data_IF_036107415402
#
_entry.id   IF_036107415402
#
_cell.length_a   1.000
_cell.length_b   1.000
_cell.length_c   1.000
_cell.angle_alpha   90.00
_cell.angle_beta   90.00
_cell.angle_gamma   90.00
#
_symmetry.space_group_name_H-M   'P 1'
#
loop_
_entity.id
_entity.type
_entity.pdbx_description
1 polymer ?
#
# COMPACT_ATOMS: atom_id res chain seq x y z
N UNK A 1 9.57 -47.09 8.83
CA UNK A 1 9.22 -45.93 8.41
C UNK A 1 9.58 -44.97 9.58
N UNK A 2 10.39 -44.20 9.58
CA UNK A 2 11.22 -43.13 10.50
C UNK A 2 10.29 -41.86 10.97
N UNK A 3 9.51 -42.49 12.00
CA UNK A 3 8.08 -41.03 12.08
C UNK A 3 9.18 -40.07 12.02
N UNK A 4 8.28 -39.05 11.22
CA UNK A 4 8.31 -37.52 11.65
C UNK A 4 8.35 -36.56 12.82
N UNK A 5 9.71 -36.82 13.52
CA UNK A 5 9.43 -36.45 14.72
C UNK A 5 9.85 -35.17 14.72
N UNK A 6 9.19 -34.18 15.49
CA UNK A 6 9.22 -32.56 15.98
C UNK A 6 8.63 -31.72 14.70
N UNK A 7 7.78 -31.37 14.52
CA UNK A 7 7.45 -30.42 13.44
C UNK A 7 7.76 -28.81 14.21
N UNK A 8 8.62 -28.29 13.87
CA UNK A 8 9.36 -27.01 14.17
C UNK A 8 8.45 -25.97 14.48
N UNK A 9 7.46 -26.65 15.19
CA UNK A 9 6.59 -25.12 16.22
C UNK A 9 7.03 -23.94 16.94
N UNK A 10 6.44 -22.84 17.09
CA UNK A 10 6.73 -21.75 17.23
C UNK A 10 6.73 -22.03 18.56
N UNK A 11 7.51 -21.39 19.83
CA UNK A 11 7.30 -21.45 21.03
C UNK A 11 7.50 -19.85 21.47
N UNK A 12 6.50 -19.12 22.28
CA UNK A 12 7.09 -18.13 22.98
C UNK A 12 8.04 -17.46 23.91
N UNK A 13 9.15 -16.83 23.13
CA UNK A 13 9.95 -16.30 24.07
C UNK A 13 10.20 -15.03 24.53
N UNK A 14 11.32 -14.47 24.90
CA UNK A 14 11.70 -13.01 25.13
C UNK A 14 11.47 -11.98 23.62
N UNK A 15 11.49 -12.56 22.66
CA UNK A 15 10.80 -11.84 21.39
C UNK A 15 9.57 -11.12 21.53
N UNK A 16 8.52 -12.49 21.56
CA UNK A 16 7.00 -12.40 21.62
C UNK A 16 6.46 -10.91 22.25
N UNK A 17 6.93 -10.39 22.74
CA UNK A 17 6.51 -9.23 23.29
C UNK A 17 6.83 -8.21 22.09
N UNK A 18 7.53 -8.07 21.70
CA UNK A 18 8.04 -6.86 20.91
C UNK A 18 7.43 -7.45 19.35
N UNK A 19 7.12 -8.69 18.91
CA UNK A 19 6.26 -8.88 18.16
C UNK A 19 4.74 -8.69 18.51
N UNK A 20 4.22 -8.57 19.58
CA UNK A 20 2.49 -7.88 19.62
C UNK A 20 2.96 -6.58 19.97
N UNK A 21 3.85 -6.28 20.04
CA UNK A 21 4.09 -4.85 19.83
C UNK A 21 3.55 -3.98 18.42
N UNK A 22 4.64 -4.66 17.86
CA UNK A 22 4.21 -4.42 15.77
C UNK A 22 2.87 -4.25 15.88
N UNK A 23 2.54 -5.21 16.15
CA UNK A 23 0.50 -5.78 16.00
C UNK A 23 -0.20 -4.48 16.42
N UNK A 24 0.56 -4.24 17.67
CA UNK A 24 -0.39 -3.09 18.34
C UNK A 24 -0.37 -2.02 17.36
N UNK A 25 0.80 -1.35 17.47
CA UNK A 25 1.05 -0.31 16.80
C UNK A 25 0.69 -0.07 15.58
N UNK A 26 0.54 -1.15 14.59
CA UNK A 26 -0.10 -1.18 13.24
C UNK A 26 -1.44 -1.06 13.64
N UNK A 27 -2.31 -2.24 14.02
CA UNK A 27 -3.57 -1.54 14.37
C UNK A 27 -3.99 -0.27 14.77
N UNK A 28 -3.65 0.42 15.36
CA UNK A 28 -3.60 1.86 15.72
C UNK A 28 -3.65 2.97 14.96
N UNK A 29 -3.07 2.10 13.81
CA UNK A 29 -2.76 3.35 12.66
C UNK A 29 -1.03 3.27 12.27
N UNK A 30 -0.22 3.07 13.08
CA UNK A 30 1.38 3.48 12.86
C UNK A 30 1.66 2.45 11.54
N UNK A 31 2.21 3.03 10.45
CA UNK A 31 2.56 2.56 9.34
C UNK A 31 4.09 2.02 10.00
N UNK A 32 4.60 0.83 9.10
CA UNK A 32 5.82 0.48 9.27
C UNK A 32 7.04 0.83 9.09
N UNK A 33 7.24 2.30 8.29
CA UNK A 33 8.14 3.30 8.43
C UNK A 33 8.46 3.55 9.97
N UNK A 34 7.07 4.40 10.24
CA UNK A 34 6.92 4.90 11.22
C UNK A 34 7.17 3.71 12.92
N UNK A 35 6.35 2.28 12.48
CA UNK A 35 6.84 1.52 13.57
C UNK A 35 8.95 1.35 13.76
N UNK A 36 9.10 1.47 12.39
CA UNK A 36 10.60 1.28 12.78
C UNK A 36 11.41 2.14 13.17
N UNK A 37 11.00 3.60 13.18
CA UNK A 37 11.46 4.40 13.50
C UNK A 37 11.48 4.66 15.15
N UNK A 38 10.00 4.04 15.45
CA UNK A 38 9.66 4.54 16.90
C UNK A 38 10.99 3.19 17.66
N UNK A 39 11.06 2.21 16.79
CA UNK A 39 11.84 1.03 17.64
C UNK A 39 13.15 1.37 17.60
N UNK A 40 13.25 1.87 16.48
CA UNK A 40 15.04 2.85 16.27
C UNK A 40 15.09 3.40 17.33
N UNK A 41 14.67 4.66 17.49
CA UNK A 41 14.85 5.74 18.83
C UNK A 41 15.29 4.86 19.87
N UNK A 42 14.07 3.72 20.32
CA UNK A 42 13.91 2.95 21.60
C UNK A 42 15.53 2.03 21.86
N UNK A 43 15.96 2.00 20.60
CA UNK A 43 17.15 0.98 20.98
C UNK A 43 16.69 -0.46 20.51
N UNK A 44 15.48 -0.72 20.15
CA UNK A 44 15.04 -1.80 20.15
C UNK A 44 15.45 -2.52 18.85
N UNK A 45 16.76 -3.79 19.17
CA UNK A 45 16.88 -4.71 17.76
C UNK A 45 16.20 -5.86 17.63
N UNK A 46 16.24 -6.26 16.38
CA UNK A 46 16.21 -7.56 16.28
C UNK A 46 16.83 -9.07 17.16
N UNK A 47 16.50 -9.83 16.87
CA UNK A 47 17.02 -11.61 17.75
C UNK A 47 18.46 -11.48 17.49
N UNK A 48 18.69 -10.93 15.73
CA UNK A 48 20.26 -10.79 15.72
C UNK A 48 21.00 -9.77 15.59
N UNK A 49 20.04 -8.65 16.43
CA UNK A 49 20.86 -7.15 16.71
C UNK A 49 20.69 -6.39 15.73
N UNK A 50 20.20 -6.72 14.81
CA UNK A 50 19.78 -5.71 13.64
C UNK A 50 18.67 -4.89 13.89
N UNK A 51 18.83 -3.66 13.18
CA UNK A 51 17.75 -2.94 12.67
C UNK A 51 16.61 -3.03 12.40
N UNK A 52 15.20 -3.17 12.83
CA UNK A 52 13.81 -3.24 12.47
C UNK A 52 13.72 -2.14 10.98
N UNK A 53 13.57 -2.64 10.03
CA UNK A 53 13.30 -1.99 8.84
C UNK A 53 12.25 -2.09 8.52
N UNK A 54 11.25 -1.25 7.21
CA UNK A 54 10.00 -1.27 7.09
C UNK A 54 10.06 -2.92 6.05
N UNK A 55 10.38 -3.05 5.54
CA UNK A 55 10.86 -5.16 4.97
C UNK A 55 10.76 -5.61 6.18
N UNK A 56 11.38 -5.56 7.05
CA UNK A 56 11.34 -6.55 8.27
C UNK A 56 9.81 -6.73 9.05
N UNK A 57 9.20 -5.40 9.20
CA UNK A 57 8.10 -5.50 9.93
C UNK A 57 6.88 -5.71 8.93
N UNK A 58 7.00 -6.06 7.63
CA UNK A 58 6.34 -5.82 6.47
C UNK A 58 6.02 -7.57 6.71
N UNK A 59 7.10 -8.16 6.74
CA UNK A 59 7.78 -9.61 6.68
C UNK A 59 6.73 -10.12 7.85
N UNK A 60 7.35 -9.60 9.25
CA UNK A 60 6.25 -10.24 10.49
C UNK A 60 4.44 -9.43 10.16
N UNK A 61 4.18 -8.74 10.08
CA UNK A 61 2.82 -8.08 9.84
C UNK A 61 2.09 -9.43 8.57
N UNK A 62 2.32 -9.93 7.74
CA UNK A 62 2.03 -10.62 7.14
C UNK A 62 2.16 -12.64 6.88
N UNK A 63 3.01 -12.65 8.06
CA UNK A 63 3.10 -14.36 8.33
C UNK A 63 2.44 -14.67 9.32
N UNK A 64 1.40 -15.87 8.56
CA UNK A 64 0.42 -16.60 9.59
C UNK A 64 0.67 -17.37 10.73
N UNK A 65 2.45 -17.53 11.22
CA UNK A 65 3.23 -18.19 12.50
C UNK A 65 2.37 -17.62 13.09
N UNK A 66 2.46 -16.32 13.18
CA UNK A 66 1.85 -15.67 14.12
C UNK A 66 0.37 -15.57 15.25
N UNK A 67 -0.47 -15.75 13.90
CA UNK A 67 -1.84 -16.26 14.16
C UNK A 67 -2.21 -17.90 14.91
N UNK A 68 -1.12 -19.02 14.80
CA UNK A 68 -0.73 -20.25 14.97
C UNK A 68 -1.21 -20.94 13.75
N UNK A 69 -0.69 -20.36 12.29
CA UNK A 69 -1.00 -20.66 11.62
C UNK A 69 0.13 -21.47 10.54
N UNK A 70 1.12 -22.66 10.03
CA UNK A 70 1.75 -22.92 9.52
C UNK A 70 1.68 -22.78 8.09
N UNK A 71 2.15 -22.18 7.14
CA UNK A 71 2.08 -22.74 5.80
C UNK A 71 3.81 -22.74 5.39
N UNK A 72 3.22 -24.26 4.22
CA UNK A 72 4.32 -24.63 3.78
C UNK A 72 4.34 -24.54 1.87
N UNK A 73 5.37 -24.08 1.40
CA UNK A 73 4.94 -24.45 -0.15
C UNK A 73 4.80 -23.16 -0.83
N UNK A 74 4.77 -21.87 -0.40
CA UNK A 74 4.49 -20.58 -0.78
C UNK A 74 5.25 -20.19 -1.58
N UNK A 75 6.41 -20.68 -2.14
CA UNK A 75 7.36 -20.53 -3.15
C UNK A 75 8.35 -21.53 -3.22
N UNK A 76 9.08 -21.38 -4.33
CA UNK A 76 9.81 -22.79 -4.71
C UNK A 76 11.05 -22.10 -5.27
N UNK A 77 12.10 -22.84 -5.62
CA UNK A 77 13.73 -22.26 -5.85
C UNK A 77 13.44 -22.92 -6.91
N UNK A 78 13.52 -21.79 -8.43
CA UNK A 78 13.73 -22.04 -9.43
C UNK A 78 15.23 -23.30 -9.79
N UNK A 79 15.25 -23.81 -10.63
CA UNK A 79 16.13 -25.22 -11.04
C UNK A 79 16.86 -24.28 -12.32
N UNK A 80 16.22 -23.42 -12.91
CA UNK A 80 16.88 -23.22 -14.12
C UNK A 80 16.88 -21.06 -13.74
N UNK A 81 16.34 -20.60 -13.31
CA UNK A 81 16.97 -19.13 -13.01
C UNK A 81 17.66 -18.82 -12.19
N UNK A 82 18.86 -17.87 -11.66
CA UNK A 82 19.54 -17.72 -10.57
C UNK A 82 19.42 -16.00 -10.83
N UNK A 83 20.11 -15.78 -9.47
CA UNK A 83 20.34 -13.76 -9.52
C UNK A 83 22.03 -14.16 -9.91
N UNK A 84 22.48 -13.09 -9.92
CA UNK A 84 23.72 -12.49 -10.85
C UNK A 84 25.38 -13.25 -9.30
N UNK A 85 24.41 -13.28 -8.45
CA UNK A 85 25.27 -14.05 -7.49
C UNK A 85 25.63 -16.17 -7.16
N UNK A 86 24.53 -16.33 -8.34
CA UNK A 86 24.77 -17.53 -8.18
C UNK A 86 23.54 -18.75 -7.70
N UNK A 87 22.69 -17.57 -6.73
CA UNK A 87 21.27 -18.24 -6.05
C UNK A 87 20.44 -18.57 -7.08
N UNK A 88 19.88 -19.40 -6.87
CA UNK A 88 18.49 -19.77 -7.42
C UNK A 88 17.56 -18.91 -6.81
N UNK A 89 16.96 -18.21 -8.01
CA UNK A 89 15.90 -17.21 -7.43
C UNK A 89 14.46 -18.08 -7.09
N UNK A 90 14.21 -17.75 -6.48
CA UNK A 90 12.53 -17.42 -5.16
C UNK A 90 11.36 -17.83 -5.95
N UNK A 91 10.72 -18.15 -6.87
CA UNK A 91 9.54 -18.44 -7.54
C UNK A 91 8.05 -18.65 -6.81
N UNK A 92 7.03 -17.63 -6.92
CA UNK A 92 5.61 -18.35 -6.42
C UNK A 92 5.75 -19.94 -6.83
N UNK A 93 4.85 -20.77 -5.86
CA UNK A 93 4.49 -21.86 -6.40
C UNK A 93 2.82 -22.05 -6.98
N UNK A 94 2.70 -22.58 -8.07
CA UNK A 94 1.47 -22.43 -8.57
C UNK A 94 0.39 -23.92 -8.05
N UNK A 95 1.77 -25.14 -7.59
CA UNK A 95 1.03 -26.01 -7.22
C UNK A 95 -0.05 -25.96 -6.12
N UNK A 96 -0.45 -25.36 -5.35
CA UNK A 96 -0.23 -24.98 -4.42
C UNK A 96 0.18 -24.57 -3.08
N UNK A 97 -0.01 -24.39 -1.81
CA UNK A 97 0.56 -24.06 -0.35
C UNK A 97 -0.09 -25.22 0.20
N UNK A 98 0.41 -25.83 1.21
CA UNK A 98 -0.30 -26.37 2.75
C UNK A 98 -0.17 -25.52 3.50
N UNK A 99 -1.58 -25.03 3.51
CA UNK A 99 -1.86 -24.50 5.07
C UNK A 99 -2.13 -25.11 6.64
N UNK A 100 -1.39 -25.37 7.35
CA UNK A 100 -2.14 -25.71 9.09
C UNK A 100 -2.71 -24.60 10.02
N UNK A 101 -3.94 -24.85 9.75
CA UNK A 101 -4.37 -24.43 11.12
C UNK A 101 -4.56 -25.20 12.41
N UNK A 102 -4.34 -24.03 13.25
CA UNK A 102 -4.51 -24.30 14.67
C UNK A 102 -2.46 -25.12 14.93
N UNK A 103 -1.84 -24.82 14.49
CA UNK A 103 -0.29 -25.86 14.91
C UNK A 103 0.48 -25.87 15.73
N UNK A 104 -0.12 -24.33 16.32
CA UNK A 104 1.10 -23.84 17.85
C UNK A 104 0.12 -22.72 18.73
N UNK A 105 0.30 -22.50 19.73
CA UNK A 105 -0.41 -21.66 20.17
C UNK A 105 -0.29 -19.88 19.67
N UNK A 106 -1.18 -19.19 19.24
CA UNK A 106 -1.00 -18.04 18.37
C UNK A 106 0.03 -17.06 19.74
N UNK A 107 0.68 -16.23 19.01
CA UNK A 107 1.46 -14.92 19.79
C UNK A 107 0.35 -14.15 19.69
N UNK A 108 -0.41 -13.63 18.57
CA UNK A 108 -1.14 -12.81 18.09
C UNK A 108 -2.57 -13.10 18.30
N UNK A 109 -3.86 -12.38 18.74
CA UNK A 109 -4.91 -13.06 18.12
C UNK A 109 -5.32 -13.31 16.93
N UNK A 110 -6.14 -14.23 16.41
CA UNK A 110 -6.05 -14.55 15.15
C UNK A 110 -6.90 -13.29 14.57
N UNK A 111 -7.93 -12.09 15.35
CA UNK A 111 -8.83 -11.32 15.07
C UNK A 111 -7.81 -9.92 14.79
N UNK A 112 -6.64 -9.34 15.68
CA UNK A 112 -5.88 -8.90 15.43
C UNK A 112 -5.31 -8.99 14.29
N UNK A 113 -4.53 -10.06 14.20
CA UNK A 113 -3.87 -10.51 13.11
C UNK A 113 -4.60 -9.74 11.65
N UNK A 114 -5.96 -10.99 11.45
CA UNK A 114 -7.11 -10.13 10.31
C UNK A 114 -6.83 -8.89 10.49
N UNK A 115 -7.36 -8.03 10.98
CA UNK A 115 -7.37 -6.54 11.59
C UNK A 115 -6.11 -6.49 10.58
N UNK A 116 -5.02 -6.31 10.74
CA UNK A 116 -3.69 -5.72 10.52
C UNK A 116 -3.64 -6.40 9.15
N UNK A 117 -4.24 -7.42 8.30
CA UNK A 117 -4.14 -8.14 7.28
C UNK A 117 -5.23 -6.77 6.38
N UNK A 118 -6.28 -6.48 6.91
CA UNK A 118 -6.72 -5.57 6.31
C UNK A 118 -6.68 -4.33 5.96
N UNK A 119 -6.04 -3.82 7.23
CA UNK A 119 -5.18 -2.36 6.86
C UNK A 119 -4.20 -2.41 6.18
N UNK A 120 -3.43 -3.58 5.96
CA UNK A 120 -2.32 -3.56 5.07
C UNK A 120 -2.96 -4.15 3.39
N UNK A 121 -3.93 -4.34 2.78
CA UNK A 121 -4.45 -4.69 2.19
C UNK A 121 -5.54 -3.35 1.68
N UNK A 122 -5.99 -2.53 2.72
CA UNK A 122 -5.95 -1.09 2.04
C UNK A 122 -5.12 -0.58 1.93
N UNK A 123 -3.73 -0.19 2.27
CA UNK A 123 -3.08 0.65 2.17
C UNK A 123 -2.17 0.27 0.70
N UNK A 124 -2.16 -1.23 0.44
CA UNK A 124 -1.16 -1.85 -0.73
C UNK A 124 -2.81 -1.99 -2.17
N UNK A 125 -3.79 -1.80 -1.90
CA UNK A 125 -4.68 -1.65 -3.22
C UNK A 125 -4.71 -0.17 -3.40
N UNK A 126 -4.48 0.77 -2.89
CA UNK A 126 -4.02 2.04 -3.47
C UNK A 126 -3.13 2.11 -4.37
N UNK A 127 -3.10 2.74 -5.46
CA UNK A 127 -1.91 2.68 -6.65
C UNK A 127 -1.00 3.48 -6.01
N UNK A 128 0.66 3.50 -6.66
CA UNK A 128 1.51 4.02 -5.74
C UNK A 128 1.35 5.40 -6.24
N UNK A 129 0.68 6.12 -6.69
CA UNK A 129 0.42 7.56 -6.89
C UNK A 129 -0.68 7.62 -5.57
N UNK A 130 -1.16 6.63 -5.07
CA UNK A 130 -2.35 7.25 -4.33
C UNK A 130 -1.68 6.83 -2.54
N UNK A 131 -0.49 6.67 -2.15
CA UNK A 131 0.21 6.62 -1.20
C UNK A 131 0.61 8.31 -0.49
N UNK A 132 -0.77 8.63 0.58
CA UNK A 132 -1.12 9.86 0.81
C UNK A 132 0.11 10.82 1.23
N UNK A 133 -0.26 12.21 0.02
CA UNK A 133 0.38 13.56 0.60
C UNK A 133 1.55 13.97 0.40
N UNK A 134 1.79 13.58 -1.22
CA UNK A 134 2.41 14.38 -2.17
C UNK A 134 1.95 16.13 -3.03
N UNK A 135 0.29 15.84 -3.41
CA UNK A 135 0.58 16.52 -3.82
C UNK A 135 -0.96 16.86 -4.45
N UNK A 136 -1.71 18.15 -4.42
CA UNK A 136 -3.16 18.42 -4.81
C UNK A 136 -3.46 17.57 -6.01
N UNK A 137 -5.15 17.14 -5.35
CA UNK A 137 -5.74 16.96 -6.53
C UNK A 137 -5.54 14.92 -6.89
N UNK A 138 -4.29 14.96 -6.09
CA UNK A 138 -3.60 13.43 -6.11
C UNK A 138 -5.20 12.25 -6.25
N UNK A 139 -5.12 11.69 -7.27
CA UNK A 139 -5.84 10.25 -7.46
C UNK A 139 -7.46 10.58 -7.97
N UNK A 140 -7.94 12.07 -7.99
CA UNK A 140 -9.00 12.60 -8.38
C UNK A 140 -9.05 12.97 -10.10
N UNK A 141 -7.66 13.37 -10.61
CA UNK A 141 -8.07 13.68 -11.72
C UNK A 141 -7.97 12.19 -12.83
N UNK A 142 -8.71 12.02 -13.58
CA UNK A 142 -8.63 10.90 -14.66
C UNK A 142 -9.06 11.70 -16.46
N UNK A 143 -8.10 10.90 -16.61
CA UNK A 143 -7.27 10.90 -18.00
C UNK A 143 -9.10 10.46 -19.36
N UNK A 144 -8.99 11.73 -19.77
CA UNK A 144 -10.86 11.56 -20.66
C UNK A 144 -10.76 10.96 -21.91
N UNK A 145 -9.75 10.08 -22.52
CA UNK A 145 -9.31 9.59 -23.13
C UNK A 145 -9.33 7.62 -22.83
N UNK A 146 -8.72 7.14 -21.74
CA UNK A 146 -8.47 5.98 -21.58
C UNK A 146 -8.91 5.88 -19.87
N UNK A 147 -9.11 6.90 -18.87
CA UNK A 147 -10.14 6.63 -17.96
C UNK A 147 -9.06 6.61 -16.81
N UNK A 148 -7.58 5.99 -17.09
CA UNK A 148 -6.27 6.21 -16.27
C UNK A 148 -6.51 7.20 -15.36
N UNK A 149 -5.75 7.02 -13.87
CA UNK A 149 -5.86 8.30 -12.98
C UNK A 149 -4.49 9.07 -13.53
N UNK A 150 -4.34 10.26 -13.79
CA UNK A 150 -2.96 10.63 -13.79
C UNK A 150 -2.22 11.17 -12.95
N UNK A 151 -0.43 11.09 -12.69
CA UNK A 151 0.26 11.20 -12.14
C UNK A 151 0.67 12.43 -12.08
N UNK A 152 1.42 13.12 -10.60
CA UNK A 152 1.88 14.22 -10.73
C UNK A 152 3.38 14.28 -11.04
N UNK A 153 4.27 15.29 -11.53
CA UNK A 153 6.10 15.46 -11.36
C UNK A 153 6.17 16.65 -10.80
N UNK A 154 7.00 17.04 -10.13
CA UNK A 154 7.61 18.41 -9.92
C UNK A 154 9.20 18.14 -10.11
N UNK A 155 8.88 19.79 -11.30
CA UNK A 155 10.21 20.20 -12.43
C UNK A 155 10.65 21.77 -11.50
N UNK A 156 11.50 21.18 -11.49
CA UNK A 156 12.57 23.26 -10.90
C UNK A 156 13.14 23.45 -12.28
N UNK A 157 12.71 25.17 -12.60
CA UNK A 157 13.24 25.67 -13.53
C UNK A 157 14.36 27.04 -13.05
N UNK A 158 15.22 27.12 -13.48
CA UNK A 158 15.91 28.18 -13.31
C UNK A 158 15.39 29.03 -12.94
N UNK A 159 14.31 29.45 -13.80
CA UNK A 159 13.70 30.78 -14.55
C UNK A 159 12.29 31.10 -13.49
N UNK A 160 11.56 29.58 -13.15
CA UNK A 160 10.13 30.14 -12.92
C UNK A 160 9.95 29.14 -11.51
N UNK A 161 11.14 28.77 -10.74
CA UNK A 161 11.30 27.96 -9.44
C UNK A 161 10.19 26.49 -9.86
N UNK A 162 9.55 26.24 -8.52
CA UNK A 162 9.61 24.52 -8.30
C UNK A 162 7.65 24.53 -9.08
N UNK A 163 7.48 23.79 -10.13
CA UNK A 163 6.30 23.55 -10.96
C UNK A 163 5.76 22.72 -10.69
N UNK A 164 4.68 22.01 -11.22
CA UNK A 164 4.09 21.09 -10.70
C UNK A 164 3.30 20.45 -12.30
N UNK A 165 3.25 19.50 -12.35
CA UNK A 165 2.91 19.02 -13.73
C UNK A 165 2.14 17.84 -13.85
N UNK A 166 0.87 17.81 -13.57
CA UNK A 166 -0.28 16.86 -14.67
C UNK A 166 0.58 15.97 -15.47
N UNK A 167 1.02 14.55 -15.65
CA UNK A 167 1.95 14.42 -16.22
C UNK A 167 1.23 13.62 -17.64
N UNK A 168 1.63 13.47 -18.55
CA UNK A 168 1.32 12.87 -19.83
C UNK A 168 0.72 11.38 -19.34
N UNK A 169 -0.49 10.94 -19.96
CA UNK A 169 -0.77 9.84 -19.66
C UNK A 169 0.20 8.71 -20.34
N UNK A 170 0.18 7.99 -18.98
CA UNK A 170 1.53 6.58 -19.72
C UNK A 170 0.94 5.28 -20.04
N UNK A 171 -0.54 5.23 -20.08
CA UNK A 171 -1.28 4.04 -20.07
C UNK A 171 -0.94 3.55 -21.64
N UNK A 172 -0.77 2.54 -21.73
CA UNK A 172 -0.44 1.33 -23.07
C UNK A 172 -1.73 0.88 -23.18
N UNK A 173 -2.22 0.53 -24.30
CA UNK A 173 -3.80 0.77 -25.26
C UNK A 173 -2.69 -0.51 -26.01
N UNK A 174 -3.24 -2.00 -25.59
CA UNK A 174 -2.89 -2.98 -26.60
C UNK A 174 -3.98 -3.34 -27.75
N UNK A 175 -3.25 -3.34 -28.92
CA UNK A 175 -4.08 -3.78 -30.20
C UNK A 175 -3.59 -4.90 -30.32
N UNK A 176 -4.53 -6.05 -31.28
CA UNK A 176 -3.84 -7.48 -31.42
C UNK A 176 -2.99 -7.97 -32.23
N UNK A 177 -3.39 -6.47 -33.43
CA UNK A 177 -2.07 -6.49 -34.25
C UNK A 177 -1.11 -5.93 -34.38
N UNK A 178 -0.74 -5.06 -33.51
CA UNK A 178 0.60 -4.30 -33.73
C UNK A 178 1.34 -3.51 -32.23
N UNK A 179 0.97 -4.95 -31.47
CA UNK A 179 1.62 -4.66 -29.97
C UNK A 179 0.78 -3.47 -28.68
N UNK A 180 1.60 -2.48 -28.56
CA UNK A 180 0.75 -1.25 -27.90
C UNK A 180 1.22 0.18 -28.37
N UNK A 181 -0.25 0.78 -28.27
CA UNK A 181 0.03 2.50 -28.29
C UNK A 181 0.00 3.31 -27.00
N UNK A 182 0.80 3.91 -27.29
CA UNK A 182 0.81 5.03 -25.30
C UNK A 182 -0.49 5.67 -25.89
N UNK A 183 -1.29 6.08 -24.40
CA UNK A 183 -2.15 7.07 -24.90
C UNK A 183 -1.67 8.51 -25.24
N UNK A 184 -2.27 9.13 -25.72
CA UNK A 184 -2.07 10.75 -26.74
C UNK A 184 -2.06 11.79 -25.68
N UNK A 185 -3.05 11.50 -24.40
CA UNK A 185 -3.32 13.00 -23.19
C UNK A 185 -1.67 13.07 -22.81
N UNK A 186 -1.56 14.54 -22.86
CA UNK A 186 -0.09 15.21 -23.01
C UNK A 186 0.04 15.70 -21.49
N UNK A 187 -1.00 15.62 -20.84
CA UNK A 187 -1.25 16.44 -19.60
C UNK A 187 -1.11 17.54 -19.00
N UNK A 188 -1.19 18.31 -18.42
CA UNK A 188 -1.20 20.14 -18.18
C UNK A 188 -0.19 20.39 -16.71
N UNK A 189 0.12 21.71 -16.91
CA UNK A 189 0.59 22.22 -15.83
C UNK A 189 -0.80 22.54 -14.94
N UNK A 190 -0.39 22.08 -13.42
CA UNK A 190 -1.50 21.99 -12.61
C UNK A 190 -2.05 23.57 -12.03
N UNK A 191 -0.80 24.82 -12.15
CA UNK A 191 -1.91 26.03 -12.34
C UNK A 191 -2.80 26.42 -13.02
N UNK A 192 -2.66 25.80 -14.57
CA UNK A 192 -3.69 25.95 -15.41
C UNK A 192 -4.82 25.05 -14.82
N UNK A 193 -4.74 24.10 -14.60
CA UNK A 193 -5.89 23.06 -14.44
C UNK A 193 -6.83 23.95 -12.88
N UNK A 194 -5.99 24.07 -12.25
CA UNK A 194 -6.41 24.58 -10.83
C UNK A 194 -7.26 26.23 -10.92
N UNK A 195 -6.71 26.66 -12.05
CA UNK A 195 -7.58 27.92 -12.50
C UNK A 195 -9.15 28.02 -13.19
N UNK A 196 -9.09 26.81 -14.23
CA UNK A 196 -10.40 26.61 -14.82
C UNK A 196 -10.91 25.07 -13.46
N UNK A 197 -10.50 24.72 -12.67
CA UNK A 197 -11.04 24.00 -11.51
C UNK A 197 -11.60 24.83 -10.81
N UNK A 198 -11.34 25.96 -10.36
CA UNK A 198 -12.01 26.80 -9.05
C UNK A 198 -12.86 27.51 -9.51
N UNK A 199 -12.68 28.03 -11.17
CA UNK A 199 -13.64 28.71 -11.84
C UNK A 199 -14.88 28.08 -11.71
N UNK A 200 -14.99 26.59 -12.11
CA UNK A 200 -16.03 26.14 -11.93
C UNK A 200 -16.59 25.67 -11.07
N UNK A 201 -15.54 25.40 -9.74
CA UNK A 201 -15.93 25.30 -8.55
C UNK A 201 -16.90 26.40 -7.90
N UNK A 202 -16.49 27.49 -7.89
CA UNK A 202 -16.89 28.75 -7.14
C UNK A 202 -18.65 28.95 -7.95
N UNK A 203 -18.75 28.35 -8.97
CA UNK A 203 -20.37 28.58 -9.61
C UNK A 203 -20.76 27.36 -9.36
N UNK A 204 -20.48 25.99 -8.93
CA UNK A 204 -20.98 25.09 -7.86
C UNK A 204 -21.69 25.36 -6.78
N UNK A 205 -20.47 26.39 -6.02
CA UNK A 205 -20.69 26.72 -4.60
C UNK A 205 -22.11 27.53 -4.42
N UNK A 206 -22.10 28.75 -5.65
CA UNK A 206 -23.07 29.43 -5.44
C UNK A 206 -24.52 28.60 -5.73
N UNK A 207 -24.37 27.63 -6.25
CA UNK A 207 -25.84 26.78 -6.27
C UNK A 207 -26.01 25.99 -4.90
N UNK A 208 -25.17 25.87 -4.18
CA UNK A 208 -25.20 24.82 -3.14
C UNK A 208 -26.22 26.35 -1.74
N UNK A 209 -25.63 27.58 -2.10
CA UNK A 209 -26.03 28.86 -1.13
C UNK A 209 -27.52 28.54 -1.48
N UNK A 210 -27.55 28.67 -2.95
CA UNK A 210 -28.95 28.68 -3.13
C UNK A 210 -30.04 27.80 -2.50
N UNK A 211 -29.29 26.97 -3.06
CA UNK A 211 -30.03 25.56 -1.98
C UNK A 211 -30.76 25.51 -0.56
N UNK A 212 -29.20 26.14 -0.04
CA UNK A 212 -29.50 26.51 1.23
C UNK A 212 -30.61 27.32 1.60
N UNK A 213 -30.66 28.74 1.12
CA UNK A 213 -31.98 29.75 0.85
C UNK A 213 -33.05 29.27 0.55
N UNK A 214 -33.13 28.03 -0.38
CA UNK A 214 -34.67 27.31 -0.27
C UNK A 214 -34.76 26.40 1.17
N UNK A 215 -33.65 25.93 1.82
CA UNK A 215 -33.86 25.06 2.84
C UNK A 215 -34.32 26.25 3.97
N UNK A 216 -33.91 27.41 4.23
CA UNK A 216 -34.29 28.60 5.04
C UNK A 216 -35.94 28.44 5.12
N UNK A 217 -35.67 29.00 3.66
CA UNK A 217 -37.56 29.55 3.11
C UNK A 217 -38.45 28.57 3.56
N UNK A 218 -37.84 27.41 3.47
CA UNK A 218 -38.81 26.15 3.61
C UNK A 218 -39.45 25.67 4.90
N UNK A 219 -38.19 26.18 6.00
CA UNK A 219 -38.18 26.38 7.27
C UNK A 219 -39.13 27.08 8.09
N UNK A 220 -39.52 28.80 7.09
CA UNK A 220 -40.18 29.52 7.70
C UNK A 220 -41.51 29.35 7.45
N UNK A 221 -41.83 28.86 6.78
CA UNK A 221 -43.36 28.18 6.36
C UNK A 221 -44.35 27.42 7.18
N UNK A 222 -44.18 28.21 8.74
CA UNK A 222 -44.98 27.60 9.95
C UNK A 222 -45.44 28.70 10.51
#
# INVERSE_FOLDING_TARGET
MKGITKLRKLEKNDYAPVIERIFKLYAEGATTVEISRTFELEGVLTPNGAIWDDSRISTVLSNEVYKGCVVYGKTKNSRTEKYKNGRPKQLKNEGGFILVENAHEPIIDPDIWEQCRKIRQDRNSRPPGARIGKMPFSNLIKCAICGATHSFQKRKTKAHGEQIRITSCQTKIYDEKDGYKICKNKGVNLYQFEKVFYDYFSKFFQRIDDYIDVIKNSLERD
#
